data_IF_016950058677
#
_entry.id   IF_016950058677
#
_cell.length_a   1.000
_cell.length_b   1.000
_cell.length_c   1.000
_cell.angle_alpha   90.00
_cell.angle_beta   90.00
_cell.angle_gamma   90.00
#
_symmetry.space_group_name_H-M   'P 1'
#
loop_
_entity.id
_entity.type
_entity.pdbx_description
1 polymer ?
#
# COMPACT_ATOMS: atom_id res chain seq x y z
N UNK A 1 6.11 2.98 10.97
CA UNK A 1 7.47 3.18 9.88
C UNK A 1 6.56 4.49 9.21
N UNK A 2 7.38 5.39 9.47
CA UNK A 2 7.24 6.45 9.19
C UNK A 2 7.71 6.84 7.79
N UNK A 3 8.71 5.94 7.49
CA UNK A 3 9.74 6.17 6.65
C UNK A 3 9.14 5.21 5.21
N UNK A 4 8.21 4.11 5.45
CA UNK A 4 7.29 3.93 4.32
C UNK A 4 6.44 5.02 3.16
N UNK A 5 6.01 5.61 4.46
CA UNK A 5 5.15 6.68 3.41
C UNK A 5 6.11 7.85 2.72
N UNK A 6 7.41 8.10 3.49
CA UNK A 6 8.24 9.11 3.10
C UNK A 6 9.24 8.84 1.70
N UNK A 7 9.46 7.39 1.78
CA UNK A 7 10.05 6.46 0.57
C UNK A 7 9.22 6.56 -0.79
N UNK A 8 8.05 6.14 -0.46
CA UNK A 8 6.92 5.97 -1.81
C UNK A 8 6.26 7.86 -2.36
N UNK A 9 5.86 7.53 -2.93
CA UNK A 9 5.52 8.85 -3.89
C UNK A 9 3.98 8.74 -3.90
N UNK A 10 3.04 9.83 -3.78
CA UNK A 10 1.70 9.58 -3.01
C UNK A 10 1.35 8.80 -4.59
N UNK A 11 1.65 9.49 -5.67
CA UNK A 11 1.03 9.03 -6.88
C UNK A 11 1.52 7.84 -7.47
N UNK A 12 2.43 7.08 -7.27
CA UNK A 12 2.64 5.79 -7.55
C UNK A 12 1.48 4.83 -6.85
N UNK A 13 2.02 3.71 -7.96
CA UNK A 13 1.01 2.43 -7.82
C UNK A 13 1.49 1.85 -6.38
N UNK A 14 2.60 1.44 -5.71
CA UNK A 14 2.74 1.26 -4.87
C UNK A 14 2.43 2.15 -3.67
N UNK A 15 2.57 3.14 -3.77
CA UNK A 15 1.50 4.18 -2.57
C UNK A 15 0.07 4.00 -2.60
N UNK A 16 -0.46 3.51 -3.78
CA UNK A 16 -1.90 3.34 -3.68
C UNK A 16 -2.03 1.92 -3.28
N UNK A 17 -1.41 1.18 -3.46
CA UNK A 17 -1.40 -0.19 -3.05
C UNK A 17 -1.30 0.02 -1.34
N UNK A 18 -0.32 -0.19 -1.61
CA UNK A 18 0.34 0.17 0.27
C UNK A 18 -0.96 0.86 0.89
N UNK A 19 -1.20 2.17 0.89
CA UNK A 19 -2.43 2.71 1.08
C UNK A 19 -3.62 2.13 1.61
N UNK A 20 -3.98 1.57 0.25
CA UNK A 20 -5.07 0.56 0.26
C UNK A 20 -4.91 -0.35 1.09
N UNK A 21 -4.32 -1.17 0.75
CA UNK A 21 -4.50 -2.06 2.35
C UNK A 21 -4.28 -1.47 3.82
N UNK A 22 -3.39 -0.71 3.83
CA UNK A 22 -3.78 -0.12 5.17
C UNK A 22 -4.50 0.03 5.78
N UNK A 23 -5.31 0.53 4.63
CA UNK A 23 -6.89 1.13 5.50
C UNK A 23 -7.71 0.04 5.21
N UNK A 24 -8.07 -0.97 4.03
CA UNK A 24 -9.07 -1.67 3.75
C UNK A 24 -8.87 -3.07 4.87
N UNK A 25 -7.31 -3.63 4.90
CA UNK A 25 -6.85 -4.29 5.32
C UNK A 25 -6.59 -6.00 4.32
N UNK A 26 -6.05 -6.94 4.71
CA UNK A 26 -5.41 -8.01 4.07
C UNK A 26 -6.49 -8.08 2.60
N UNK A 27 -6.04 -8.18 1.87
CA UNK A 27 -6.88 -8.16 0.90
C UNK A 27 -6.35 -8.98 -0.76
N UNK A 28 -6.51 -9.89 -1.10
CA UNK A 28 -5.76 -10.49 -2.29
C UNK A 28 -5.49 -9.60 -3.80
N UNK A 29 -4.61 -9.60 -4.82
CA UNK A 29 -4.67 -8.95 -5.76
C UNK A 29 -5.74 -8.57 -6.69
N UNK A 30 -6.61 -9.48 -6.60
CA UNK A 30 -7.79 -8.74 -8.09
C UNK A 30 -8.44 -7.95 -6.91
N UNK A 31 -8.75 -8.33 -5.78
CA UNK A 31 -9.53 -7.39 -5.16
C UNK A 31 -9.19 -6.05 -4.73
N UNK A 32 -8.02 -5.84 -5.25
CA UNK A 32 -7.13 -4.69 -4.77
C UNK A 32 -7.18 -3.58 -6.65
N UNK A 33 -6.95 -4.49 -7.25
CA UNK A 33 -7.00 -4.12 -9.05
C UNK A 33 -8.24 -4.04 -8.72
N UNK A 34 -9.76 -4.24 -8.57
CA UNK A 34 -10.98 -3.98 -8.93
C UNK A 34 -11.19 -2.71 -8.14
N UNK A 35 -10.78 -2.72 -6.69
CA UNK A 35 -11.15 -1.28 -5.64
C UNK A 35 -10.41 0.02 -6.13
N UNK A 36 -9.21 -0.16 -6.73
CA UNK A 36 -8.25 1.09 -6.82
C UNK A 36 -8.61 1.40 -8.49
N UNK A 37 -8.89 0.40 -9.39
CA UNK A 37 -8.88 0.74 -10.09
C UNK A 37 -7.38 0.46 -11.13
N UNK A 38 -6.45 -0.02 -10.61
CA UNK A 38 -5.30 -0.30 -11.21
C UNK A 38 -5.18 -1.73 -11.82
N UNK A 39 -4.76 -1.71 -13.33
CA UNK A 39 -4.50 -3.50 -13.45
C UNK A 39 -3.63 -4.21 -12.90
N UNK A 40 -4.16 -5.43 -12.79
CA UNK A 40 -3.87 -6.41 -12.07
C UNK A 40 -2.20 -6.83 -12.59
N UNK A 41 -1.87 -6.35 -13.47
CA UNK A 41 -0.15 -6.66 -14.13
C UNK A 41 0.60 -4.83 -13.44
N UNK A 42 -0.19 -4.58 -12.71
CA UNK A 42 0.42 -3.30 -12.17
C UNK A 42 0.74 -3.56 -10.48
N UNK A 43 -0.27 -4.17 -10.16
CA UNK A 43 -1.22 -4.40 -9.16
C UNK A 43 0.42 -5.71 -8.53
N UNK A 44 0.65 -6.64 -9.31
CA UNK A 44 1.15 -7.35 -8.76
C UNK A 44 2.61 -7.17 -8.68
N UNK A 45 3.03 -6.24 -9.69
CA UNK A 45 4.80 -6.21 -9.24
C UNK A 45 5.04 -5.11 -8.31
N UNK A 46 3.91 -3.96 -7.77
CA UNK A 46 3.92 -3.19 -6.95
C UNK A 46 3.77 -3.97 -5.62
N UNK A 47 3.16 -5.25 -5.42
CA UNK A 47 3.34 -5.84 -4.72
C UNK A 47 4.56 -6.87 -4.23
N UNK A 48 4.66 -7.23 -5.19
CA UNK A 48 6.14 -7.76 -5.25
C UNK A 48 7.24 -6.56 -4.46
N UNK A 49 7.09 -5.66 -4.98
CA UNK A 49 8.70 -4.58 -4.31
C UNK A 49 7.88 -4.07 -3.21
N UNK A 50 6.95 -4.19 -2.90
CA UNK A 50 6.49 -3.59 -1.26
C UNK A 50 6.70 -4.89 -0.36
N UNK A 51 6.96 -6.23 -0.89
CA UNK A 51 7.06 -7.14 0.01
C UNK A 51 8.70 -7.58 0.34
N UNK A 52 9.51 -6.74 -0.80
CA UNK A 52 10.82 -6.98 -0.75
C UNK A 52 11.25 -5.60 -0.08
N UNK A 53 10.56 -4.88 0.00
CA UNK A 53 10.84 -3.60 1.15
C UNK A 53 10.18 -3.67 2.32
N UNK A 54 9.12 -5.16 2.86
CA UNK A 54 9.30 -5.30 4.01
C UNK A 54 7.78 -4.68 4.73
N UNK A 55 7.57 -3.83 3.44
CA UNK A 55 6.24 -2.85 3.74
C UNK A 55 5.15 -3.54 3.84
N UNK A 56 4.85 -4.86 3.23
CA UNK A 56 3.55 -5.63 3.44
C UNK A 56 3.84 -7.30 3.76
N UNK A 57 3.10 -7.75 4.10
CA UNK A 57 3.54 -9.25 4.60
C UNK A 57 2.14 -10.19 3.82
N UNK A 58 2.77 -10.94 2.51
CA UNK A 58 1.92 -12.41 1.97
C UNK A 58 1.85 -12.89 3.26
N UNK A 59 -0.13 -13.43 3.08
CA UNK A 59 -0.56 -14.21 4.26
C UNK A 59 -0.59 -15.89 3.54
N UNK A 60 -1.39 -16.74 4.74
CA UNK A 60 -0.93 -18.23 4.14
C UNK A 60 -2.44 -18.39 3.13
N UNK A 61 -3.61 -17.66 3.11
CA UNK A 61 -4.59 -17.40 2.16
C UNK A 61 -4.41 -16.79 1.03
N UNK A 62 -3.11 -16.20 0.81
CA UNK A 62 -3.07 -15.50 -0.62
C UNK A 62 -2.97 -14.04 -0.07
N UNK A 63 -3.42 -13.51 0.73
CA UNK A 63 -3.91 -11.70 1.14
C UNK A 63 -2.65 -11.56 1.25
N UNK A 64 -2.58 -10.08 1.13
CA UNK A 64 -1.44 -9.18 1.46
C UNK A 64 -1.61 -8.35 2.55
N UNK A 65 -1.27 -8.08 3.16
CA UNK A 65 -1.91 -7.19 4.53
C UNK A 65 -0.48 -6.25 4.49
N UNK A 66 -0.87 -5.05 4.85
CA UNK A 66 0.02 -3.65 5.16
C UNK A 66 0.54 -3.86 6.66
N UNK A 67 2.23 -3.86 6.67
CA UNK A 67 2.59 -3.69 7.92
C UNK A 67 2.79 -2.00 8.18
N UNK A 68 2.30 -1.39 7.21
CA UNK A 68 2.09 0.37 7.66
C UNK A 68 1.27 0.50 8.06
N UNK A 69 0.67 1.15 8.89
CA UNK A 69 -0.36 1.63 10.19
C UNK A 69 -0.73 2.84 8.95
N UNK A 70 -2.63 2.40 8.73
CA UNK A 70 -3.36 3.79 7.94
C UNK A 70 -2.90 5.07 8.66
N UNK A 71 -2.39 5.05 9.79
CA UNK A 71 -2.49 6.15 10.80
C UNK A 71 -1.32 7.10 10.31
N UNK A 72 -0.21 6.47 9.69
CA UNK A 72 1.02 6.76 9.07
C UNK A 72 0.76 7.35 7.99
N UNK A 73 0.17 7.16 7.40
CA UNK A 73 -0.74 8.06 6.00
C UNK A 73 -1.27 9.25 6.28
N UNK A 74 -2.26 9.07 6.94
CA UNK A 74 -2.95 9.96 7.65
C UNK A 74 -1.93 11.27 8.30
N UNK A 75 -0.81 10.66 9.01
CA UNK A 75 -0.38 12.11 9.37
C UNK A 75 0.45 12.54 8.29
N UNK A 76 1.16 11.94 7.38
CA UNK A 76 2.02 12.20 6.68
C UNK A 76 1.15 13.40 5.35
N UNK A 77 -0.06 12.65 5.06
CA UNK A 77 -0.59 13.65 4.46
C UNK A 77 -1.20 14.90 5.02
N UNK A 78 -1.62 14.79 6.02
CA UNK A 78 -1.91 15.99 7.51
C UNK A 78 -0.57 17.14 7.32
N UNK A 79 0.46 16.47 7.26
CA UNK A 79 1.64 17.16 7.80
C UNK A 79 2.11 17.81 6.18
N UNK A 80 1.55 17.35 5.66
CA UNK A 80 2.34 18.01 3.90
C UNK A 80 1.09 19.44 3.56
N UNK A 81 -0.29 18.75 3.74
CA UNK A 81 -1.27 19.71 3.55
C UNK A 81 -1.50 21.00 4.25
N UNK A 82 -0.08 20.98 5.61
CA UNK A 82 -0.17 21.89 6.55
C UNK A 82 0.26 23.52 6.44
N UNK A 83 0.85 23.47 5.34
CA UNK A 83 2.12 24.41 4.64
C UNK A 83 1.19 25.91 5.19
#
# INVERSE_FOLDING_TARGET
MEKAVQDLSPGTSQFKVLCFLAFRGASQPSAISDEIDIPAGTVRPALRSLLEKGYVMQQEDGTYRSMVPFTDFISHLYSQGKK
#
